data_IF_808010433084
#
_entry.id   IF_808010433084
#
_cell.length_a   1.000
_cell.length_b   1.000
_cell.length_c   1.000
_cell.angle_alpha   90.00
_cell.angle_beta   90.00
_cell.angle_gamma   90.00
#
_symmetry.space_group_name_H-M   'P 1'
#
loop_
_entity.id
_entity.type
_entity.pdbx_description
1 polymer ?
#
# COMPACT_ATOMS: atom_id res chain seq x y z
N UNK A 1 7.97 -0.20 18.10
CA UNK A 1 9.15 0.38 17.00
C UNK A 1 7.88 1.21 15.91
N UNK A 2 8.16 2.15 15.45
CA UNK A 2 7.51 3.06 15.12
C UNK A 2 7.45 2.34 13.39
N UNK A 3 6.41 2.06 12.52
CA UNK A 3 6.72 1.53 11.74
C UNK A 3 7.14 2.44 10.22
N UNK A 4 7.74 2.06 9.60
CA UNK A 4 8.60 2.59 8.19
C UNK A 4 7.32 3.66 7.88
N UNK A 5 5.74 3.10 7.39
CA UNK A 5 4.96 4.05 6.99
C UNK A 5 4.92 5.58 7.58
N UNK A 6 4.78 5.25 9.02
CA UNK A 6 4.66 6.25 9.86
C UNK A 6 5.84 7.24 9.69
N UNK A 7 7.21 6.83 9.81
CA UNK A 7 8.11 7.97 9.75
C UNK A 7 8.32 8.35 8.14
N UNK A 8 7.60 7.60 7.39
CA UNK A 8 7.54 8.44 5.75
C UNK A 8 6.30 9.53 5.98
N UNK A 9 5.30 9.07 6.49
CA UNK A 9 3.98 10.63 6.36
C UNK A 9 4.75 11.07 7.34
N UNK A 10 5.40 11.52 8.48
CA UNK A 10 6.12 12.51 9.43
C UNK A 10 7.25 13.12 8.08
N UNK A 11 7.78 12.45 7.66
CA UNK A 11 8.73 12.92 6.35
C UNK A 11 7.96 13.69 5.84
N UNK A 12 7.19 13.33 5.03
CA UNK A 12 6.06 14.32 4.18
C UNK A 12 5.47 15.38 4.82
N UNK A 13 5.12 15.25 6.15
CA UNK A 13 4.63 16.70 6.54
C UNK A 13 5.92 17.68 7.11
N UNK A 14 6.95 16.86 7.57
CA UNK A 14 8.21 17.50 7.19
C UNK A 14 8.49 18.60 6.32
N UNK A 15 8.65 18.24 5.06
CA UNK A 15 8.99 18.50 3.81
C UNK A 15 7.77 19.49 3.39
N UNK A 16 7.08 19.59 3.50
CA UNK A 16 5.48 20.06 3.15
C UNK A 16 5.91 21.54 4.05
N UNK A 17 6.17 21.45 5.58
CA UNK A 17 6.65 22.74 6.07
C UNK A 17 7.56 23.71 5.61
N UNK A 18 8.74 22.88 5.23
CA UNK A 18 10.08 22.93 5.09
C UNK A 18 10.22 23.89 3.33
N UNK A 19 9.36 23.55 2.63
CA UNK A 19 8.99 24.40 1.79
C UNK A 19 7.94 25.71 1.69
N UNK A 20 7.40 25.45 2.60
CA UNK A 20 6.75 26.47 3.17
C UNK A 20 7.48 27.99 3.28
N UNK A 21 8.56 27.31 4.48
CA UNK A 21 9.59 27.87 4.61
C UNK A 21 10.49 28.46 3.65
N UNK A 22 11.00 27.61 2.62
CA UNK A 22 11.47 28.30 1.41
C UNK A 22 10.98 29.45 0.63
N UNK A 23 9.18 29.24 0.43
CA UNK A 23 8.56 30.14 -0.20
C UNK A 23 8.44 31.59 0.99
N UNK A 24 8.81 31.30 1.88
CA UNK A 24 8.68 32.35 3.02
C UNK A 24 9.87 33.40 3.01
N UNK A 25 10.94 32.37 2.48
CA UNK A 25 12.33 33.09 2.46
C UNK A 25 13.11 33.61 1.05
N UNK A 26 11.85 33.62 -0.18
CA UNK A 26 11.61 33.91 -1.42
C UNK A 26 12.71 32.83 -2.01
N UNK A 27 12.82 31.26 -1.69
CA UNK A 27 13.87 31.00 -2.49
C UNK A 27 12.93 29.76 -3.06
N UNK A 28 12.45 29.89 -4.09
CA UNK A 28 11.27 29.50 -5.25
C UNK A 28 11.84 27.86 -5.50
N UNK A 29 12.88 27.62 -6.02
CA UNK A 29 14.05 26.66 -6.47
C UNK A 29 13.72 26.09 -5.30
N UNK A 30 14.19 26.24 -4.31
CA UNK A 30 14.38 25.13 -2.59
C UNK A 30 12.91 24.66 -2.90
N UNK A 31 12.08 25.62 -2.48
CA UNK A 31 10.41 24.91 -2.72
C UNK A 31 10.21 23.80 -3.44
N UNK A 32 10.44 24.41 -4.86
CA UNK A 32 9.94 23.75 -5.79
C UNK A 32 10.50 22.36 -5.65
N UNK A 33 11.93 22.18 -5.42
CA UNK A 33 12.56 20.76 -5.33
C UNK A 33 11.92 19.89 -4.02
N UNK A 34 11.44 20.68 -2.89
CA UNK A 34 10.89 19.92 -1.55
C UNK A 34 8.94 19.70 -2.34
N UNK A 35 8.71 20.16 -3.12
CA UNK A 35 7.11 20.38 -3.54
C UNK A 35 7.65 19.03 -4.27
N UNK A 36 8.21 18.39 -4.79
CA UNK A 36 8.45 17.84 -6.28
C UNK A 36 9.09 16.15 -4.90
N UNK A 37 9.52 16.43 -4.36
CA UNK A 37 10.22 15.31 -3.70
C UNK A 37 9.07 14.77 -2.85
N UNK A 38 8.49 15.94 -2.28
CA UNK A 38 6.80 15.40 -1.29
C UNK A 38 5.92 14.82 -2.28
N UNK A 39 6.00 15.35 -3.71
CA UNK A 39 4.82 14.97 -4.48
C UNK A 39 5.73 13.22 -5.14
N UNK A 40 6.30 12.91 -5.10
CA UNK A 40 7.36 11.52 -5.71
C UNK A 40 6.89 10.86 -4.84
N UNK A 41 7.15 11.18 -3.58
CA UNK A 41 7.21 9.93 -2.03
C UNK A 41 5.70 9.72 -1.83
N UNK A 42 4.95 10.44 -1.93
CA UNK A 42 3.42 10.69 -1.79
C UNK A 42 3.01 9.16 -2.79
N UNK A 43 3.44 9.15 -4.26
CA UNK A 43 2.95 8.72 -5.50
C UNK A 43 3.28 6.95 -5.56
N UNK A 44 4.75 7.09 -4.69
CA UNK A 44 5.05 5.89 -4.54
C UNK A 44 4.54 4.80 -3.01
N UNK A 45 3.95 6.09 -1.81
CA UNK A 45 3.40 5.08 -0.60
C UNK A 45 1.80 4.67 -0.93
N UNK A 46 1.44 5.83 -2.14
CA UNK A 46 -0.28 5.51 -2.78
C UNK A 46 0.00 4.55 -3.71
N UNK A 47 1.06 3.83 -4.32
CA UNK A 47 0.92 2.62 -5.13
C UNK A 47 1.49 1.42 -3.92
N UNK A 48 2.07 1.53 -2.87
CA UNK A 48 2.57 0.67 -1.93
C UNK A 48 0.66 0.24 -1.42
N UNK A 49 0.16 1.11 -0.94
CA UNK A 49 -0.75 0.90 -0.54
C UNK A 49 -1.95 0.09 -1.66
N UNK A 50 -1.79 0.63 -2.52
CA UNK A 50 -2.71 0.18 -3.57
C UNK A 50 -2.49 -1.08 -4.26
N UNK A 51 -1.01 -1.76 -4.33
CA UNK A 51 -0.22 -2.98 -4.37
C UNK A 51 -1.25 -3.62 -3.12
N UNK A 52 -0.74 -3.62 -1.85
CA UNK A 52 -1.23 -4.21 -0.72
C UNK A 52 -2.38 -4.44 -1.03
N UNK A 53 -3.59 -3.68 -1.52
CA UNK A 53 -5.02 -3.61 -1.21
C UNK A 53 -5.30 -4.82 -2.61
N UNK A 54 -4.41 -4.91 -3.78
CA UNK A 54 -4.73 -5.31 -4.74
C UNK A 54 -4.24 -7.14 -4.01
N UNK A 55 -3.03 -7.22 -3.85
CA UNK A 55 -2.19 -8.21 -3.05
C UNK A 55 -3.24 -9.18 -2.25
N UNK A 56 -3.92 -8.02 -1.32
CA UNK A 56 -5.13 -8.52 -0.50
C UNK A 56 -6.40 -8.80 -1.07
N UNK A 57 -6.87 -8.15 -2.46
CA UNK A 57 -8.08 -8.70 -2.95
C UNK A 57 -7.57 -10.16 -3.51
N UNK A 58 -6.70 -10.40 -4.21
CA UNK A 58 -6.43 -11.71 -5.18
C UNK A 58 -6.08 -12.62 -3.94
N UNK A 59 -5.31 -12.68 -2.73
CA UNK A 59 -6.03 -13.80 -1.93
C UNK A 59 -7.10 -13.76 -1.33
N UNK A 60 -7.66 -13.24 -0.92
CA UNK A 60 -9.59 -12.92 -0.55
C UNK A 60 -9.77 -14.00 -1.63
N UNK A 61 -10.15 -13.34 -2.90
CA UNK A 61 -10.55 -13.92 -3.96
C UNK A 61 -10.14 -15.43 -4.36
N UNK A 62 -8.84 -16.10 -4.05
CA UNK A 62 -7.92 -17.63 -4.09
C UNK A 62 -8.80 -17.60 -3.25
N UNK A 63 -9.00 -17.68 -1.80
CA UNK A 63 -9.47 -18.04 -0.70
C UNK A 63 -11.17 -19.03 -1.26
N UNK A 64 -11.74 -17.81 -2.02
CA UNK A 64 -13.16 -17.74 -2.55
C UNK A 64 -13.33 -19.27 -3.26
N UNK A 65 -12.32 -19.23 -4.21
CA UNK A 65 -12.24 -20.23 -5.20
C UNK A 65 -11.61 -21.30 -4.92
N UNK A 66 -10.61 -21.43 -3.98
CA UNK A 66 -10.39 -23.04 -3.08
C UNK A 66 -11.52 -23.71 -2.47
N UNK A 67 -11.86 -22.29 -1.86
CA UNK A 67 -13.34 -23.35 -1.08
C UNK A 67 -14.66 -23.41 -1.81
N UNK A 68 -14.40 -22.76 -3.08
CA UNK A 68 -16.09 -23.41 -3.91
C UNK A 68 -15.65 -24.62 -4.52
N UNK A 69 -14.61 -25.11 -5.10
CA UNK A 69 -14.06 -26.13 -5.75
C UNK A 69 -13.34 -27.08 -4.98
N UNK A 70 -14.12 -27.29 -3.57
CA UNK A 70 -14.24 -28.46 -2.88
C UNK A 70 -15.51 -29.49 -3.04
N UNK A 71 -16.22 -29.73 -4.16
CA UNK A 71 -16.81 -30.74 -4.16
C UNK A 71 -16.36 -32.03 -3.36
N UNK A 72 -17.15 -32.11 -1.98
CA UNK A 72 -16.85 -33.30 -0.66
C UNK A 72 -17.19 -34.14 -1.67
N UNK A 73 -15.94 -35.07 -2.37
CA UNK A 73 -16.25 -36.48 -2.76
C UNK A 73 -16.69 -37.70 -2.08
N UNK A 74 -17.76 -37.55 -1.92
CA UNK A 74 -18.61 -38.44 -1.05
C UNK A 74 -17.97 -39.93 -1.20
N UNK A 75 -17.42 -39.99 0.08
CA UNK A 75 -16.56 -41.84 -0.05
C UNK A 75 -17.77 -42.91 -0.13
N UNK A 76 -17.85 -43.55 -0.94
CA UNK A 76 -18.60 -44.63 -1.66
C UNK A 76 -17.64 -45.92 -1.10
N UNK A 77 -18.71 -46.40 0.08
CA UNK A 77 -17.73 -47.50 0.64
C UNK A 77 -18.06 -48.99 -0.40
N UNK A 78 -17.29 -50.03 -0.34
CA UNK A 78 -17.59 -50.52 -0.77
C UNK A 78 -18.45 -51.73 -0.81
N UNK A 79 -19.13 -52.02 -1.05
CA UNK A 79 -20.26 -53.03 -1.37
C UNK A 79 -19.39 -54.79 -1.44
N UNK A 80 -19.24 -55.86 -1.01
CA UNK A 80 -19.17 -57.05 -1.60
C UNK A 80 -18.29 -57.99 -1.41
N UNK A 81 -18.07 -58.90 -1.58
CA UNK A 81 -18.43 -59.90 -0.43
C UNK A 81 -17.60 -61.14 -0.22
#
# INVERSE_FOLDING_TARGET
MPSLIHDLHDLLASWKAEAQTFDACDMPASALAFRECHRRLSALLGEHASAKTALGAATAAHERQTSVTHPQARASAPVGS
#
